data_IF_286331380944
#
_entry.id   IF_286331380944
#
_cell.length_a   1.000
_cell.length_b   1.000
_cell.length_c   1.000
_cell.angle_alpha   90.00
_cell.angle_beta   90.00
_cell.angle_gamma   90.00
#
_symmetry.space_group_name_H-M   'P 1'
#
loop_
_entity.id
_entity.type
_entity.pdbx_description
1 polymer ?
#
# COMPACT_ATOMS: atom_id res chain seq x y z
N UNK A 1 15.23 11.35 11.66
CA UNK A 1 14.19 10.93 11.19
C UNK A 1 13.16 11.45 12.22
N UNK A 2 12.13 11.64 11.81
CA UNK A 2 10.53 12.15 13.29
C UNK A 2 9.31 11.48 12.45
N UNK A 3 9.23 11.51 11.76
CA UNK A 3 8.09 11.42 10.85
C UNK A 3 8.32 9.87 9.82
N UNK A 4 8.29 8.50 11.23
CA UNK A 4 7.68 7.37 9.82
C UNK A 4 6.70 6.34 9.81
N UNK A 5 5.61 6.21 9.38
CA UNK A 5 5.12 5.46 9.56
C UNK A 5 4.80 3.82 8.61
N UNK A 6 4.28 3.20 9.07
CA UNK A 6 4.21 1.90 8.61
C UNK A 6 3.02 1.90 7.21
N UNK A 7 3.20 1.55 6.03
CA UNK A 7 2.10 1.03 5.10
C UNK A 7 2.04 -0.14 5.01
N UNK A 8 0.61 -1.01 5.12
CA UNK A 8 0.10 -2.33 4.97
C UNK A 8 0.00 -2.95 3.85
N UNK A 9 0.83 -3.46 3.17
CA UNK A 9 0.66 -4.25 2.22
C UNK A 9 0.39 -5.91 2.11
N UNK A 10 -0.20 -6.31 0.70
CA UNK A 10 -0.46 -7.60 0.72
C UNK A 10 0.33 -7.58 -0.64
N UNK A 11 1.09 -8.95 -0.83
CA UNK A 11 1.98 -9.70 -1.67
C UNK A 11 2.75 -8.76 -2.56
N UNK A 12 3.37 -7.62 -1.83
CA UNK A 12 4.16 -6.55 -2.72
C UNK A 12 3.22 -5.11 -3.14
N UNK A 13 2.06 -5.37 -2.93
CA UNK A 13 1.29 -4.04 -3.91
C UNK A 13 0.37 -3.62 -2.48
N UNK A 14 -0.43 -2.58 -2.72
CA UNK A 14 -1.52 -2.02 -1.74
C UNK A 14 -2.94 -3.24 -1.46
N UNK A 15 -3.38 -2.63 -0.48
CA UNK A 15 -4.51 -3.69 -0.53
C UNK A 15 -5.71 -3.37 -0.97
N UNK A 16 -6.36 -1.91 -1.18
CA UNK A 16 -7.51 -1.43 -1.76
C UNK A 16 -6.98 -0.16 -2.59
N UNK A 17 -7.66 0.20 -3.18
CA UNK A 17 -7.96 1.51 -4.27
C UNK A 17 -8.25 2.97 -3.03
N UNK A 18 -7.11 3.92 -2.69
CA UNK A 18 -7.95 5.09 -2.30
C UNK A 18 -6.94 5.86 -3.15
N UNK A 19 -7.87 7.63 -2.77
CA UNK A 19 -7.49 8.35 -3.30
C UNK A 19 -6.86 9.17 -1.84
N UNK A 20 -5.99 9.53 -2.14
CA UNK A 20 -5.04 10.80 -1.14
C UNK A 20 -5.75 12.37 -1.34
N UNK A 21 -6.24 13.18 -0.82
CA UNK A 21 -6.56 14.15 -0.89
C UNK A 21 -5.24 14.99 -0.10
N UNK A 22 -5.08 16.21 -0.68
CA UNK A 22 -4.39 17.56 -0.06
C UNK A 22 -4.68 18.82 -0.68
N UNK A 23 -5.23 19.68 -0.30
CA UNK A 23 -5.18 20.53 -0.97
C UNK A 23 -6.03 20.27 -2.00
N UNK A 24 -5.41 21.06 -2.85
CA UNK A 24 -6.05 20.74 -4.32
C UNK A 24 -5.18 19.56 -5.22
N UNK A 25 -4.11 18.46 -4.41
CA UNK A 25 -3.67 17.47 -4.76
C UNK A 25 -4.56 16.47 -4.86
N UNK A 26 -5.26 15.56 -5.83
CA UNK A 26 -5.57 14.23 -5.57
C UNK A 26 -4.95 13.27 -6.54
N UNK A 27 -4.59 12.19 -5.93
CA UNK A 27 -3.66 11.26 -6.64
C UNK A 27 -4.82 9.92 -6.09
N UNK A 28 -5.04 9.34 -6.80
CA UNK A 28 -5.64 7.84 -6.84
C UNK A 28 -4.07 7.01 -7.17
N UNK A 29 -4.00 5.91 -5.85
CA UNK A 29 -3.30 4.33 -5.55
C UNK A 29 -4.10 3.34 -6.06
N UNK A 30 -4.07 2.51 -6.98
CA UNK A 30 -4.75 1.63 -7.15
C UNK A 30 -3.74 0.17 -7.17
N UNK A 31 -4.58 -1.27 -6.08
CA UNK A 31 -3.56 -2.18 -6.45
C UNK A 31 -3.60 -2.82 -7.90
N UNK A 32 -2.01 -3.59 -7.89
CA UNK A 32 -1.83 -3.90 -9.28
C UNK A 32 -1.52 -5.34 -9.30
N UNK A 33 -1.42 -6.04 -10.40
CA UNK A 33 -0.99 -7.65 -10.26
C UNK A 33 0.44 -7.62 -10.16
N UNK A 34 1.18 -8.74 -9.86
CA UNK A 34 2.54 -9.24 -9.98
C UNK A 34 3.13 -8.96 -11.27
N UNK A 35 4.23 -8.18 -11.48
CA UNK A 35 4.73 -7.81 -12.41
C UNK A 35 4.40 -6.48 -13.21
N UNK A 36 3.71 -5.70 -12.55
CA UNK A 36 3.08 -4.46 -13.38
C UNK A 36 3.97 -3.58 -13.25
N UNK A 37 5.01 -3.83 -11.79
CA UNK A 37 5.50 -2.34 -11.16
C UNK A 37 5.32 -1.20 -10.83
N UNK A 38 6.02 -0.34 -10.07
CA UNK A 38 5.58 0.88 -10.19
C UNK A 38 5.62 1.75 -11.26
N UNK A 39 4.32 1.86 -11.38
CA UNK A 39 3.39 2.97 -12.33
C UNK A 39 3.05 3.85 -11.65
N UNK A 40 3.79 5.51 -11.84
CA UNK A 40 3.33 6.65 -11.37
C UNK A 40 3.84 7.81 -11.57
N UNK A 41 4.03 8.79 -11.61
CA UNK A 41 4.70 10.18 -11.64
C UNK A 41 5.51 10.37 -10.97
N UNK A 42 6.48 10.99 -11.08
CA UNK A 42 8.08 11.33 -10.50
C UNK A 42 7.86 11.44 -9.23
N UNK A 43 7.40 12.39 -8.55
CA UNK A 43 6.77 12.80 -7.02
C UNK A 43 6.35 11.38 -6.58
N UNK A 44 5.12 10.57 -6.80
CA UNK A 44 4.53 9.51 -6.42
C UNK A 44 5.64 8.43 -6.23
N UNK A 45 6.19 8.25 -7.67
CA UNK A 45 7.45 7.03 -7.67
C UNK A 45 8.51 6.68 -6.61
N UNK A 46 8.87 8.26 -6.23
CA UNK A 46 10.07 8.26 -5.56
C UNK A 46 9.15 7.40 -3.75
N UNK A 47 8.34 7.95 -3.39
CA UNK A 47 7.43 7.60 -2.33
C UNK A 47 7.08 5.86 -2.39
N UNK A 48 6.17 5.66 -3.51
CA UNK A 48 6.20 4.73 -3.68
C UNK A 48 7.29 3.70 -3.59
N UNK A 49 8.01 3.83 -4.55
CA UNK A 49 9.49 2.74 -4.01
C UNK A 49 10.09 2.37 -2.95
N UNK A 50 10.73 4.30 -2.24
CA UNK A 50 10.87 3.78 -0.54
C UNK A 50 9.93 2.88 0.55
N UNK A 51 8.64 2.95 0.12
CA UNK A 51 8.08 2.51 0.41
C UNK A 51 7.61 1.22 0.80
N UNK A 52 8.59 0.38 -0.21
CA UNK A 52 8.45 -0.68 -0.71
C UNK A 52 7.71 -1.16 -1.55
N UNK A 53 6.59 -0.69 -2.21
CA UNK A 53 6.06 -1.13 -2.96
C UNK A 53 6.16 -1.39 -4.75
N UNK A 54 5.91 -2.69 -4.70
CA UNK A 54 6.54 -3.51 -6.26
C UNK A 54 5.53 -3.04 -7.32
N UNK A 55 4.46 -3.38 -7.25
CA UNK A 55 3.31 -3.30 -8.01
C UNK A 55 2.38 -1.97 -7.65
N UNK A 56 2.12 -0.73 -8.35
CA UNK A 56 0.81 0.01 -7.97
C UNK A 56 0.96 0.74 -9.34
N UNK A 57 -0.74 1.27 -9.59
CA UNK A 57 -1.27 1.91 -10.26
C UNK A 57 -1.68 3.01 -9.80
N UNK A 58 -1.03 4.41 -10.50
CA UNK A 58 -1.22 5.79 -9.67
C UNK A 58 -1.03 6.74 -10.63
N UNK A 59 -1.88 8.08 -10.20
CA UNK A 59 -2.46 8.52 -11.24
C UNK A 59 -2.82 10.29 -10.49
N UNK A 60 -2.25 10.96 -10.65
CA UNK A 60 -2.63 12.76 -10.07
C UNK A 60 -3.52 12.53 -10.92
N UNK A 61 -5.05 13.79 -10.35
CA UNK A 61 -6.31 13.93 -10.92
C UNK A 61 -6.36 15.24 -10.61
N UNK A 62 -5.39 15.69 -10.03
CA UNK A 62 -5.30 17.32 -9.45
C UNK A 62 -4.74 18.24 -9.62
N UNK A 63 -3.83 18.75 -9.13
CA UNK A 63 -2.78 19.81 -9.00
C UNK A 63 -1.41 19.16 -9.95
N UNK A 64 -0.82 19.60 -10.50
CA UNK A 64 0.56 18.89 -10.73
C UNK A 64 1.79 19.71 -10.03
N UNK A 65 1.55 20.08 -9.02
CA UNK A 65 2.08 20.68 -8.25
C UNK A 65 3.10 19.82 -7.45
N UNK A 66 4.84 19.20 -7.63
CA UNK A 66 5.01 17.81 -6.95
C UNK A 66 4.70 18.36 -5.42
N UNK A 67 4.62 19.07 -4.68
CA UNK A 67 4.47 19.24 -3.41
C UNK A 67 3.46 18.76 -2.78
N UNK A 68 2.36 18.76 -3.74
CA UNK A 68 0.58 18.65 -3.28
C UNK A 68 1.14 17.23 -3.64
N UNK A 69 1.39 17.11 -5.09
CA UNK A 69 1.46 15.20 -5.37
C UNK A 69 2.27 14.19 -4.11
N UNK A 70 2.85 14.80 -3.56
CA UNK A 70 3.78 13.78 -3.03
C UNK A 70 3.15 13.96 -1.23
N UNK A 71 2.57 15.04 -0.71
CA UNK A 71 1.61 15.05 0.02
C UNK A 71 0.53 14.02 0.24
N UNK A 72 -0.27 14.47 -1.01
CA UNK A 72 -1.32 13.34 -1.02
C UNK A 72 -0.98 12.30 -1.72
N UNK A 73 0.12 11.57 -2.24
CA UNK A 73 0.21 10.21 -1.93
C UNK A 73 0.55 9.76 -0.50
N UNK A 74 1.19 10.40 0.26
CA UNK A 74 1.46 10.19 1.96
C UNK A 74 0.05 9.49 2.06
N UNK A 75 -0.73 11.28 1.85
CA UNK A 75 -1.96 10.72 2.71
C UNK A 75 -3.14 10.31 2.49
N UNK A 76 -2.93 9.57 0.85
CA UNK A 76 -3.50 8.24 0.59
C UNK A 76 -3.00 7.16 1.47
N UNK A 77 -1.48 6.49 1.52
CA UNK A 77 -0.82 5.61 2.13
C UNK A 77 -1.09 5.64 3.41
N UNK A 78 -1.23 6.63 4.03
CA UNK A 78 -1.62 6.85 5.60
C UNK A 78 -3.10 6.43 6.00
N UNK A 79 -3.73 6.62 5.08
CA UNK A 79 -5.65 5.89 4.68
C UNK A 79 -5.72 4.46 4.38
N UNK A 80 -4.73 3.97 4.03
CA UNK A 80 -4.60 2.43 4.13
C UNK A 80 -5.15 1.90 5.08
N UNK A 81 -6.15 0.98 5.22
CA UNK A 81 -6.69 0.03 6.37
C UNK A 81 -6.40 -1.05 6.44
N UNK A 82 -6.09 -2.50 7.02
CA UNK A 82 -5.38 -3.34 7.53
C UNK A 82 -6.55 -4.12 7.09
N UNK A 83 -6.60 -5.21 6.97
CA UNK A 83 -7.67 -6.74 6.63
C UNK A 83 -8.09 -6.58 8.43
N UNK A 84 -7.36 -7.17 9.21
CA UNK A 84 -7.55 -7.52 10.59
C UNK A 84 -7.96 -6.30 11.19
N UNK A 85 -7.96 -4.99 11.01
CA UNK A 85 -8.33 -3.91 11.58
C UNK A 85 -9.84 -3.72 11.56
N UNK A 86 -9.89 -3.83 10.23
CA UNK A 86 -11.07 -3.89 9.68
C UNK A 86 -12.27 -4.73 10.07
N UNK A 87 -11.71 -6.13 10.26
CA UNK A 87 -12.72 -7.61 10.57
C UNK A 87 -13.19 -7.13 12.25
N UNK A 88 -11.72 -6.69 12.95
CA UNK A 88 -12.20 -6.22 14.13
C UNK A 88 -13.32 -5.49 14.71
N UNK A 89 -12.93 -4.10 13.84
CA UNK A 89 -13.85 -3.03 13.94
C UNK A 89 -15.35 -3.46 13.82
N UNK A 90 -15.54 -4.44 12.89
CA UNK A 90 -17.14 -4.76 12.68
C UNK A 90 -17.15 -5.91 13.09
N UNK A 91 -16.65 -6.14 14.28
CA UNK A 91 -16.83 -7.46 15.32
C UNK A 91 -17.11 -8.88 14.48
N UNK A 92 -16.45 -9.23 13.31
CA UNK A 92 -16.59 -10.30 12.40
C UNK A 92 -15.35 -11.10 12.58
N UNK A 93 -15.19 -12.08 12.01
CA UNK A 93 -13.85 -13.08 11.65
C UNK A 93 -13.46 -12.31 10.59
N UNK A 94 -12.02 -12.30 10.40
CA UNK A 94 -11.34 -12.15 8.77
C UNK A 94 -11.93 -12.34 7.94
N UNK A 95 -12.19 -13.81 8.01
CA UNK A 95 -13.16 -14.92 6.76
C UNK A 95 -14.47 -14.21 6.13
N UNK A 96 -14.83 -13.87 7.07
CA UNK A 96 -16.07 -13.53 6.70
C UNK A 96 -16.48 -12.36 6.06
N UNK A 97 -15.83 -11.31 6.42
CA UNK A 97 -15.70 -10.06 6.16
C UNK A 97 -14.73 -9.28 4.75
N UNK A 98 -13.53 -10.54 4.53
CA UNK A 98 -12.50 -10.04 3.81
C UNK A 98 -12.52 -11.27 2.60
N UNK A 99 -12.29 -10.99 1.13
CA UNK A 99 -12.50 -11.71 0.46
C UNK A 99 -10.91 -12.82 0.20
N UNK A 100 -10.99 -13.94 0.03
CA UNK A 100 -10.18 -14.55 0.64
C UNK A 100 -8.93 -14.84 0.13
N UNK A 101 -8.69 -14.51 -0.78
CA UNK A 101 -7.67 -13.64 -2.10
C UNK A 101 -6.91 -12.50 -1.45
N UNK A 102 -7.13 -12.04 -1.03
CA UNK A 102 -7.03 -10.54 -0.18
C UNK A 102 -6.00 -11.33 1.22
N UNK A 103 -6.77 -12.26 2.13
CA UNK A 103 -6.41 -11.85 3.77
C UNK A 103 -5.16 -12.82 3.39
N UNK A 104 -5.22 -14.33 2.44
CA UNK A 104 -4.19 -14.87 1.95
C UNK A 104 -3.22 -14.00 1.51
N UNK A 105 -2.59 -12.87 0.88
CA UNK A 105 -1.89 -12.47 0.28
C UNK A 105 -1.07 -11.35 1.49
N UNK A 106 -2.23 -10.89 2.23
CA UNK A 106 -1.94 -10.15 3.43
C UNK A 106 -1.29 -10.96 4.60
N UNK A 107 -1.88 -11.98 4.47
CA UNK A 107 -0.74 -13.18 6.08
C UNK A 107 0.52 -13.57 5.42
N UNK A 108 0.55 -13.50 3.87
CA UNK A 108 1.89 -13.67 3.41
C UNK A 108 2.65 -12.50 3.62
N UNK A 109 2.40 -11.98 3.56
CA UNK A 109 2.82 -10.67 3.49
C UNK A 109 3.53 -10.27 5.31
N UNK A 110 2.53 -10.19 6.23
CA UNK A 110 3.03 -10.42 7.64
C UNK A 110 3.96 -11.60 8.11
N UNK A 111 4.21 -12.68 6.96
CA UNK A 111 4.79 -14.13 7.56
C UNK A 111 6.15 -13.62 7.74
N UNK A 112 7.08 -12.67 6.82
CA UNK A 112 8.31 -11.97 6.32
C UNK A 112 9.07 -12.99 5.84
N UNK A 113 9.93 -12.76 4.80
CA UNK A 113 10.84 -14.29 4.15
C UNK A 113 10.80 -15.41 5.04
N UNK A 114 10.70 -16.18 4.49
CA UNK A 114 10.58 -17.79 4.96
C UNK A 114 12.13 -17.72 5.50
N UNK A 115 12.31 -18.71 7.08
CA UNK A 115 13.88 -18.62 7.53
C UNK A 115 14.50 -19.46 6.45
N UNK A 116 15.54 -18.34 5.81
CA UNK A 116 16.58 -19.02 5.03
C UNK A 116 17.32 -20.70 5.85
N UNK A 117 17.37 -21.44 4.98
CA UNK A 117 17.43 -22.83 5.64
C UNK A 117 18.92 -22.12 6.21
N UNK A 118 19.38 -22.58 7.45
CA UNK A 118 20.38 -22.31 8.23
C UNK A 118 21.30 -23.64 7.69
N UNK A 119 22.41 -23.30 5.89
CA UNK A 119 23.35 -23.56 5.45
C UNK A 119 24.39 -24.59 6.84
N UNK A 120 24.29 -25.66 7.61
CA UNK A 120 24.95 -26.44 8.75
C UNK A 120 26.13 -26.79 7.73
N UNK A 121 27.10 -25.69 7.81
CA UNK A 121 28.56 -26.00 7.80
C UNK A 121 29.05 -27.45 8.08
#
# INVERSE_FOLDING_TARGET
RKNLFTVPLASGTIIHPVIGVVGAGRVLLKPAAPGTGVIAGGAARAILEEAGIQDVLCKSLGSSNYINVARATVAGLQDLRRPDEIAKLRGLDPEDCIPAGLLRAYRESERGPAPEPFEVA
#
